data_IF_222081961590
#
_entry.id   IF_222081961590
#
_cell.length_a   1.000
_cell.length_b   1.000
_cell.length_c   1.000
_cell.angle_alpha   90.00
_cell.angle_beta   90.00
_cell.angle_gamma   90.00
#
_symmetry.space_group_name_H-M   'P 1'
#
loop_
_entity.id
_entity.type
_entity.pdbx_description
1 polymer ?
#
# COMPACT_ATOMS: atom_id res chain seq x y z
N UNK A 1 -13.63 11.99 15.87
CA UNK A 1 -12.62 12.74 16.41
C UNK A 1 -12.07 14.03 15.55
N UNK A 2 -11.78 14.01 14.27
CA UNK A 2 -11.46 15.08 13.21
C UNK A 2 -12.76 16.13 13.48
N UNK A 3 -13.86 15.90 13.25
CA UNK A 3 -15.06 17.00 13.31
C UNK A 3 -14.77 18.19 13.94
N UNK A 4 -13.94 18.43 14.91
CA UNK A 4 -13.38 20.04 15.57
C UNK A 4 -12.48 20.35 14.73
N UNK A 5 -11.49 19.55 14.49
CA UNK A 5 -10.12 19.91 13.72
C UNK A 5 -10.50 20.71 12.16
N UNK A 6 -11.16 20.02 12.04
CA UNK A 6 -12.00 20.21 10.29
C UNK A 6 -12.56 21.74 10.59
N UNK A 7 -13.78 21.63 11.91
CA UNK A 7 -14.30 22.91 11.59
C UNK A 7 -13.37 24.11 11.31
N UNK A 8 -12.18 24.28 12.08
CA UNK A 8 -10.96 25.63 11.98
C UNK A 8 -10.55 25.92 10.21
N UNK A 9 -10.78 24.62 9.89
CA UNK A 9 -10.34 24.65 8.26
C UNK A 9 -11.49 24.93 6.91
N UNK A 10 -12.40 24.66 7.45
CA UNK A 10 -13.68 25.22 6.95
C UNK A 10 -13.96 26.83 5.69
N UNK A 11 -14.24 26.45 4.64
CA UNK A 11 -14.12 28.03 4.28
C UNK A 11 -12.34 28.57 4.00
N UNK A 12 -11.47 27.95 3.57
CA UNK A 12 -10.24 28.28 3.60
C UNK A 12 -10.25 28.15 1.97
N UNK A 13 -9.35 28.09 1.09
CA UNK A 13 -9.17 28.05 -0.30
C UNK A 13 -8.43 27.30 -0.70
N UNK A 14 -7.38 26.87 0.39
CA UNK A 14 -6.29 25.59 0.82
C UNK A 14 -6.47 24.80 2.45
N UNK A 15 -7.08 23.57 2.23
CA UNK A 15 -7.26 22.71 3.49
C UNK A 15 -6.06 21.79 3.42
N UNK A 16 -5.55 21.66 2.27
CA UNK A 16 -4.19 20.78 2.60
C UNK A 16 -3.11 20.84 3.45
N UNK A 17 -2.84 19.43 3.51
CA UNK A 17 -1.57 19.05 5.02
C UNK A 17 -0.30 19.83 4.55
N UNK A 18 -0.04 19.61 3.58
CA UNK A 18 0.97 20.81 2.50
C UNK A 18 1.36 22.03 2.85
N UNK A 19 -0.39 22.37 2.46
CA UNK A 19 -0.40 23.53 2.86
C UNK A 19 -0.08 24.31 3.98
N UNK A 20 -0.60 23.87 5.09
CA UNK A 20 -0.31 24.01 6.74
C UNK A 20 1.39 23.78 7.01
N UNK A 21 2.00 23.00 6.89
CA UNK A 21 3.18 22.07 6.89
C UNK A 21 4.24 23.53 6.25
N UNK A 22 4.10 24.21 4.89
CA UNK A 22 4.75 25.16 4.42
C UNK A 22 4.49 26.45 5.11
N UNK A 23 3.48 26.75 5.93
CA UNK A 23 3.41 27.51 6.54
C UNK A 23 4.12 27.23 8.03
N UNK A 24 4.59 26.28 8.48
CA UNK A 24 5.32 25.80 9.90
C UNK A 24 4.14 25.14 10.84
N UNK A 25 2.86 25.13 10.59
CA UNK A 25 1.83 24.82 11.05
C UNK A 25 1.36 23.72 11.58
N UNK A 26 1.95 22.98 12.82
CA UNK A 26 1.56 21.09 12.91
C UNK A 26 0.07 21.53 13.01
N UNK A 27 -0.46 20.38 12.63
CA UNK A 27 -2.22 20.30 12.46
C UNK A 27 -2.53 19.08 13.68
N UNK A 28 -3.64 19.06 13.85
CA UNK A 28 -4.08 17.78 14.48
C UNK A 28 -3.38 16.61 14.36
N UNK A 29 -3.48 16.49 12.57
CA UNK A 29 -3.84 15.47 11.84
C UNK A 29 -1.83 14.83 12.19
N UNK A 30 -1.07 15.83 11.94
CA UNK A 30 1.10 15.66 12.06
C UNK A 30 1.25 15.17 13.81
N UNK A 31 0.03 15.85 14.48
CA UNK A 31 0.00 15.56 15.86
C UNK A 31 0.21 14.10 16.12
N UNK A 32 -1.26 13.59 15.40
CA UNK A 32 -1.61 12.41 15.98
C UNK A 32 -0.88 11.58 15.01
N UNK A 33 -0.62 11.25 14.02
CA UNK A 33 0.25 11.06 12.87
C UNK A 33 1.98 10.33 14.11
N UNK A 34 2.40 11.46 14.44
CA UNK A 34 3.99 11.88 14.95
C UNK A 34 3.74 10.68 16.55
N UNK A 35 2.83 10.42 16.90
CA UNK A 35 2.43 9.66 18.21
C UNK A 35 2.24 8.47 17.11
N UNK A 36 1.25 8.20 16.88
CA UNK A 36 1.09 6.71 16.00
C UNK A 36 2.69 6.03 15.41
N UNK A 37 3.36 6.68 15.06
CA UNK A 37 4.67 6.56 14.55
C UNK A 37 5.86 6.58 15.38
N UNK A 38 5.37 6.95 16.57
CA UNK A 38 6.98 7.09 17.49
C UNK A 38 7.75 7.94 16.62
N UNK A 39 7.48 9.31 15.86
CA UNK A 39 8.23 10.00 15.58
C UNK A 39 8.21 11.69 15.82
N UNK A 40 9.29 12.56 15.95
CA UNK A 40 8.94 13.65 16.24
C UNK A 40 8.02 14.66 15.44
N UNK A 41 7.04 15.36 15.98
CA UNK A 41 5.94 16.12 15.36
C UNK A 41 6.46 17.44 14.30
N UNK A 42 7.79 18.10 14.45
CA UNK A 42 8.53 18.95 13.66
C UNK A 42 9.36 18.03 12.17
N UNK A 43 9.27 16.11 12.44
CA UNK A 43 9.73 15.66 11.35
C UNK A 43 8.59 15.14 10.90
N UNK A 44 7.40 14.94 10.93
CA UNK A 44 6.44 14.98 9.85
C UNK A 44 6.09 16.39 9.66
N UNK A 45 6.03 17.63 10.33
CA UNK A 45 5.81 18.57 9.60
C UNK A 45 6.83 18.76 8.13
N UNK A 46 7.72 18.49 8.34
CA UNK A 46 8.59 18.75 7.75
C UNK A 46 9.00 17.95 6.40
N UNK A 47 8.78 16.94 6.63
CA UNK A 47 8.83 15.68 5.56
C UNK A 47 7.47 16.24 4.66
N UNK A 48 6.08 16.46 5.09
CA UNK A 48 4.91 17.14 4.40
C UNK A 48 5.22 17.88 3.59
N UNK A 49 5.83 19.29 4.11
CA UNK A 49 5.82 20.58 3.44
C UNK A 49 6.85 20.32 2.53
N UNK A 50 8.14 19.24 2.41
CA UNK A 50 8.66 19.08 1.66
C UNK A 50 8.26 18.05 0.24
N UNK A 51 7.44 17.51 0.72
CA UNK A 51 6.54 16.67 -0.46
C UNK A 51 7.13 15.23 -0.52
N UNK A 52 7.42 15.15 0.86
CA UNK A 52 8.58 13.17 0.46
C UNK A 52 7.46 12.10 1.37
N UNK A 53 6.05 13.24 2.18
CA UNK A 53 5.03 12.27 3.19
C UNK A 53 4.21 13.24 2.74
N UNK A 54 2.80 11.93 2.70
CA UNK A 54 1.31 12.56 2.55
C UNK A 54 0.98 12.05 3.86
N UNK A 55 -0.71 12.58 4.08
CA UNK A 55 -1.60 12.27 5.32
C UNK A 55 -2.63 12.17 4.50
N UNK A 56 -3.28 11.32 3.66
CA UNK A 56 -4.37 11.77 3.33
C UNK A 56 -5.43 11.90 4.02
N UNK A 57 -6.07 12.83 3.95
CA UNK A 57 -6.98 13.19 5.25
C UNK A 57 -8.02 14.42 4.80
N UNK A 58 -9.17 13.97 3.56
CA UNK A 58 -9.74 14.46 3.34
C UNK A 58 -11.25 15.37 4.50
N UNK A 59 -10.81 16.46 3.72
CA UNK A 59 -12.00 17.16 5.11
C UNK A 59 -13.50 16.63 5.76
N UNK A 60 -14.43 15.89 4.59
CA UNK A 60 -15.28 15.41 4.88
C UNK A 60 -14.82 13.62 5.36
N UNK A 61 -13.63 13.66 5.83
CA UNK A 61 -13.97 11.87 6.20
C UNK A 61 -13.49 11.96 7.29
N UNK A 62 -14.47 12.44 8.39
CA UNK A 62 -14.52 12.81 9.60
C UNK A 62 -14.19 11.20 10.86
N UNK A 63 -14.47 10.19 10.18
CA UNK A 63 -13.63 9.30 11.33
C UNK A 63 -12.87 8.37 10.96
N UNK A 64 -11.93 9.34 9.77
CA UNK A 64 -10.76 9.24 9.67
C UNK A 64 -9.54 8.92 11.17
N UNK A 65 -8.79 7.87 11.22
CA UNK A 65 -8.02 8.10 12.17
C UNK A 65 -6.45 8.10 11.34
N UNK A 66 -5.93 9.55 11.25
CA UNK A 66 -4.86 10.24 10.55
C UNK A 66 -3.70 8.86 10.39
N UNK A 67 -2.97 9.29 9.58
CA UNK A 67 -2.06 7.91 9.05
C UNK A 67 -1.18 8.80 7.90
N UNK A 68 0.39 8.63 8.25
CA UNK A 68 1.33 9.18 7.11
C UNK A 68 2.05 8.08 6.03
N UNK A 69 2.05 8.38 4.79
CA UNK A 69 2.72 7.83 3.75
C UNK A 69 4.16 8.06 3.37
N UNK A 70 4.92 8.11 3.95
CA UNK A 70 6.34 8.54 3.51
C UNK A 70 7.52 7.70 3.69
N UNK A 71 8.59 7.52 2.91
CA UNK A 71 9.88 6.85 3.73
C UNK A 71 10.34 7.39 4.76
N UNK A 72 9.92 8.38 5.37
CA UNK A 72 10.43 8.29 6.83
C UNK A 72 9.83 7.82 8.23
N UNK A 73 8.36 7.17 7.65
CA UNK A 73 7.51 6.70 8.48
C UNK A 73 7.40 5.27 8.40
N UNK A 74 6.77 4.38 8.96
CA UNK A 74 6.55 3.13 8.76
C UNK A 74 6.06 2.41 7.02
N UNK A 75 6.20 1.31 6.54
CA UNK A 75 5.62 0.98 5.28
C UNK A 75 4.58 0.78 5.25
N UNK A 76 3.73 0.74 4.79
CA UNK A 76 2.10 1.02 4.59
C UNK A 76 1.59 0.08 3.37
N UNK A 77 0.69 -0.51 4.20
CA UNK A 77 -0.13 -1.25 2.79
C UNK A 77 -1.34 -0.95 2.83
N UNK A 78 -1.85 -1.06 1.49
CA UNK A 78 -2.81 -0.99 1.17
C UNK A 78 -4.02 -2.04 0.52
N UNK A 79 -5.24 -2.32 0.80
CA UNK A 79 -6.46 -3.28 0.56
C UNK A 79 -7.26 -2.80 -1.00
N UNK A 80 -7.34 -3.45 -2.09
CA UNK A 80 -8.36 -3.19 -2.74
C UNK A 80 -9.71 -3.86 -2.73
N UNK A 81 -10.84 -3.46 -2.53
CA UNK A 81 -12.20 -3.83 -2.64
C UNK A 81 -13.12 -3.25 -3.49
N UNK A 82 -14.19 -3.40 -3.48
CA UNK A 82 -15.10 -3.00 -4.51
C UNK A 82 -16.37 -3.98 -5.17
N UNK A 83 -17.41 -3.39 -5.56
CA UNK A 83 -18.23 -4.23 -5.65
C UNK A 83 -18.15 -4.30 -7.74
N UNK A 84 -19.16 -5.78 -8.00
CA UNK A 84 -18.71 -6.18 -9.67
C UNK A 84 -20.29 -6.03 -10.10
N UNK A 85 -20.30 -6.07 -11.21
CA UNK A 85 -21.71 -6.20 -11.60
C UNK A 85 -22.66 -7.85 -11.60
N UNK A 86 -21.55 -8.66 -11.19
CA UNK A 86 -22.07 -9.90 -11.04
C UNK A 86 -22.12 -10.21 -9.34
N UNK A 87 -21.67 -9.47 -8.36
CA UNK A 87 -21.63 -9.83 -6.98
C UNK A 87 -21.63 -8.50 -6.19
N UNK A 88 -22.23 -7.67 -5.23
CA UNK A 88 -21.72 -7.42 -4.00
C UNK A 88 -22.83 -6.52 -3.10
N UNK A 89 -23.45 -6.57 -2.30
CA UNK A 89 -24.23 -5.58 -1.79
C UNK A 89 -23.12 -4.55 -0.93
N UNK A 90 -23.89 -3.95 -0.26
CA UNK A 90 -23.63 -2.58 0.62
C UNK A 90 -23.01 -3.08 1.91
N UNK A 91 -23.80 -4.49 3.06
CA UNK A 91 -23.22 -4.88 3.91
C UNK A 91 -21.87 -5.92 3.52
N UNK A 92 -21.53 -6.71 2.25
CA UNK A 92 -20.47 -7.18 2.15
C UNK A 92 -18.94 -6.19 1.90
N UNK A 93 -19.41 -5.23 0.89
CA UNK A 93 -18.06 -4.09 0.97
C UNK A 93 -17.76 -3.63 2.37
N UNK A 94 -18.99 -3.14 3.11
CA UNK A 94 -18.56 -3.07 4.76
C UNK A 94 -17.48 -4.20 5.28
N UNK A 95 -18.70 -5.30 5.46
CA UNK A 95 -17.77 -6.74 5.84
C UNK A 95 -15.99 -7.04 5.07
N UNK A 96 -16.12 -6.56 3.49
CA UNK A 96 -14.57 -6.38 3.01
C UNK A 96 -13.54 -5.30 4.17
N UNK A 97 -14.39 -4.54 3.75
CA UNK A 97 -13.23 -3.23 4.64
C UNK A 97 -13.29 -3.61 6.27
N UNK A 98 -14.42 -4.10 6.98
CA UNK A 98 -13.59 -4.21 8.05
C UNK A 98 -12.68 -5.16 8.07
N UNK A 99 -12.64 -6.25 7.73
CA UNK A 99 -11.75 -7.55 7.48
C UNK A 99 -10.67 -7.13 6.52
N UNK A 100 -10.11 -6.02 6.00
CA UNK A 100 -9.02 -5.64 5.80
C UNK A 100 -8.34 -4.85 6.31
N UNK A 101 -9.46 -4.27 7.68
CA UNK A 101 -8.99 -3.25 8.84
C UNK A 101 -8.28 -4.36 10.08
N UNK A 102 -9.32 -5.45 9.80
CA UNK A 102 -9.10 -6.07 10.97
C UNK A 102 -7.09 -6.74 10.71
N UNK A 103 -7.04 -7.07 9.75
CA UNK A 103 -5.78 -8.13 9.33
C UNK A 103 -4.44 -6.37 8.72
N UNK A 104 -4.91 -6.22 8.69
CA UNK A 104 -3.70 -4.26 9.16
C UNK A 104 -3.60 -3.40 8.14
N UNK A 105 -4.79 -3.63 6.84
CA UNK A 105 -4.98 -2.41 5.76
C UNK A 105 -4.34 -1.32 6.61
N UNK A 106 -3.35 -0.38 5.79
CA UNK A 106 -3.07 0.94 6.48
C UNK A 106 -4.07 1.78 5.68
N UNK A 107 -4.50 1.83 4.55
CA UNK A 107 -5.76 2.55 3.24
C UNK A 107 -6.37 1.32 2.66
N UNK A 108 -7.83 1.34 2.47
CA UNK A 108 -8.31 1.26 1.14
C UNK A 108 -8.75 1.95 0.36
N UNK A 109 -8.55 1.05 -1.25
CA UNK A 109 -9.58 1.60 -2.44
C UNK A 109 -10.44 1.11 -2.61
N UNK A 110 -11.57 1.68 -2.95
CA UNK A 110 -12.58 1.18 -3.69
C UNK A 110 -12.87 1.23 -4.82
N UNK A 111 -12.54 -0.14 -5.52
CA UNK A 111 -12.38 0.13 -6.86
C UNK A 111 -13.63 -0.66 -7.49
N UNK A 112 -15.00 -0.50 -6.85
CA UNK A 112 -16.39 -0.44 -7.70
C UNK A 112 -16.55 -0.25 -9.09
N UNK A 113 -16.73 -0.79 -9.56
CA UNK A 113 -17.13 -0.58 -11.12
C UNK A 113 -18.65 -0.88 -11.87
N UNK A 114 -19.76 -1.57 -10.88
CA UNK A 114 -20.70 -1.94 -10.98
C UNK A 114 -21.59 -2.50 -9.74
N UNK A 115 -22.79 -2.81 -10.03
CA UNK A 115 -23.38 -4.18 -9.14
C UNK A 115 -24.20 -3.42 -8.46
N UNK A 116 -24.46 -2.00 -8.42
CA UNK A 116 -25.21 -1.43 -7.71
C UNK A 116 -24.82 0.16 -8.00
N UNK A 117 -25.67 1.13 -6.82
CA UNK A 117 -25.40 2.38 -6.64
C UNK A 117 -24.34 2.73 -5.96
N UNK A 118 -22.85 3.05 -7.37
CA UNK A 118 -22.10 3.04 -6.68
C UNK A 118 -21.76 4.13 -5.76
N UNK A 119 -22.35 5.17 -5.59
CA UNK A 119 -22.24 6.40 -4.64
C UNK A 119 -22.87 5.99 -2.98
N UNK A 120 -23.91 5.38 -3.19
CA UNK A 120 -24.66 4.81 -1.59
C UNK A 120 -23.30 3.89 -1.37
N UNK A 121 -22.65 2.93 -2.19
CA UNK A 121 -21.68 1.91 -1.64
C UNK A 121 -20.26 2.88 -1.25
N UNK A 122 -20.18 3.66 -2.02
CA UNK A 122 -18.55 4.39 -1.41
C UNK A 122 -19.10 5.45 -0.21
N UNK A 123 -20.27 5.81 -0.33
CA UNK A 123 -20.65 7.10 0.70
C UNK A 123 -20.44 5.73 2.18
N UNK A 124 -20.91 5.12 2.22
CA UNK A 124 -21.52 3.50 3.42
C UNK A 124 -20.26 3.41 3.54
N UNK A 125 -19.22 2.70 3.00
CA UNK A 125 -17.33 2.40 2.89
C UNK A 125 -16.75 4.06 3.46
N UNK A 126 -17.00 4.76 3.20
CA UNK A 126 -16.04 6.37 3.82
C UNK A 126 -16.69 6.48 5.24
N UNK A 127 -18.24 6.23 5.56
CA UNK A 127 -19.03 6.42 7.13
C UNK A 127 -18.16 5.21 7.49
N UNK A 128 -18.14 3.88 6.98
CA UNK A 128 -17.31 2.77 8.16
C UNK A 128 -15.93 3.02 8.44
N UNK A 129 -15.48 3.64 7.38
CA UNK A 129 -13.65 3.35 7.41
C UNK A 129 -13.24 4.49 8.72
N UNK A 130 -12.37 3.70 9.71
CA UNK A 130 -11.28 4.49 10.27
C UNK A 130 -9.82 4.44 9.51
N UNK A 131 -9.70 4.06 8.25
CA UNK A 131 -8.37 4.15 7.63
C UNK A 131 -9.50 5.06 6.28
N UNK A 132 -7.73 6.04 5.33
CA UNK A 132 -7.79 6.58 4.16
C UNK A 132 -8.51 5.64 3.23
N UNK A 133 -9.74 6.37 2.23
CA UNK A 133 -10.05 5.62 1.75
C UNK A 133 -9.50 6.07 0.17
N UNK A 134 -9.31 5.27 -0.88
CA UNK A 134 -8.65 5.84 -2.10
C UNK A 134 -9.70 5.47 -3.28
N UNK A 135 -9.53 6.14 -4.32
CA UNK A 135 -10.33 5.67 -5.63
C UNK A 135 -9.81 5.61 -6.86
N UNK A 136 -10.38 4.98 -8.17
CA UNK A 136 -9.92 5.34 -9.49
C UNK A 136 -11.16 5.66 -10.32
N UNK A 137 -11.17 7.18 -9.92
CA UNK A 137 -12.47 8.38 -10.62
C UNK A 137 -13.08 7.58 -12.01
N UNK A 138 -12.10 7.59 -12.50
CA UNK A 138 -12.38 7.23 -14.31
C UNK A 138 -13.35 5.44 -14.70
N UNK A 139 -13.42 5.16 -13.56
CA UNK A 139 -14.08 4.09 -13.15
C UNK A 139 -15.26 4.43 -13.23
N UNK A 140 -15.93 5.12 -12.57
CA UNK A 140 -17.01 5.91 -12.31
C UNK A 140 -17.95 6.62 -13.24
N UNK A 141 -16.84 7.36 -13.78
CA UNK A 141 -17.09 7.96 -14.73
C UNK A 141 -17.06 7.09 -16.70
N UNK A 142 -16.23 6.18 -16.57
CA UNK A 142 -16.78 4.98 -17.71
C UNK A 142 -18.59 4.85 -17.16
N UNK A 143 -19.01 4.58 -16.39
CA UNK A 143 -20.47 3.63 -15.89
C UNK A 143 -21.02 5.21 -16.30
N UNK A 144 -20.63 6.24 -16.13
CA UNK A 144 -21.79 7.40 -16.46
C UNK A 144 -22.28 7.30 -17.94
N UNK A 145 -21.24 6.16 -19.20
CA UNK A 145 -21.04 6.86 -20.37
C UNK A 145 -21.59 5.38 -20.70
N UNK A 146 -22.56 4.95 -19.93
CA UNK A 146 -22.90 3.26 -20.11
C UNK A 146 -21.75 2.59 -20.93
N UNK A 147 -20.37 2.29 -20.48
CA UNK A 147 -18.97 1.67 -20.97
C UNK A 147 -18.91 2.05 -22.26
N UNK A 148 -19.19 3.43 -22.70
CA UNK A 148 -18.43 3.97 -24.05
C UNK A 148 -17.56 5.00 -23.76
N UNK A 149 -16.23 4.34 -23.99
CA UNK A 149 -15.43 5.26 -23.51
C UNK A 149 -15.04 5.94 -24.35
N UNK A 150 -15.58 6.24 -25.46
CA UNK A 150 -15.78 7.25 -26.74
C UNK A 150 -16.03 8.71 -26.49
N UNK A 151 -17.41 8.45 -25.75
CA UNK A 151 -18.30 9.47 -25.52
C UNK A 151 -17.73 9.85 -23.96
N UNK A 152 -17.03 10.05 -23.40
CA UNK A 152 -16.06 10.55 -22.17
C UNK A 152 -15.67 11.99 -23.10
N UNK A 153 -16.22 13.06 -21.69
CA UNK A 153 -15.85 14.42 -22.10
C UNK A 153 -14.52 14.91 -20.93
N UNK A 154 -13.70 15.87 -20.84
CA UNK A 154 -13.53 16.41 -19.75
C UNK A 154 -14.46 17.10 -18.79
N UNK A 155 -15.77 17.09 -19.14
CA UNK A 155 -16.72 17.10 -17.82
C UNK A 155 -16.81 16.17 -17.06
N UNK A 156 -17.18 15.46 -17.72
CA UNK A 156 -17.27 13.80 -16.92
C UNK A 156 -16.34 13.72 -16.12
N UNK A 157 -15.06 13.88 -16.64
CA UNK A 157 -13.60 13.36 -15.37
C UNK A 157 -14.06 14.09 -14.19
N UNK A 158 -13.60 15.42 -14.41
CA UNK A 158 -13.65 16.66 -13.72
C UNK A 158 -15.42 16.23 -12.69
N UNK A 159 -16.21 16.19 -13.25
CA UNK A 159 -17.73 16.34 -12.17
C UNK A 159 -17.27 14.84 -11.14
N UNK A 160 -17.12 14.06 -11.84
CA UNK A 160 -16.71 12.54 -10.94
C UNK A 160 -15.55 12.88 -9.50
N UNK A 161 -14.35 13.28 -10.52
CA UNK A 161 -13.48 13.80 -9.00
C UNK A 161 -13.90 14.77 -8.63
N UNK A 162 -14.70 15.33 -8.78
CA UNK A 162 -14.84 16.65 -7.48
C UNK A 162 -15.78 15.66 -6.61
N UNK A 163 -16.94 15.05 -7.11
CA UNK A 163 -18.12 14.24 -6.83
C UNK A 163 -17.29 13.23 -5.72
N UNK A 164 -16.45 12.45 -5.58
CA UNK A 164 -15.71 11.59 -4.76
C UNK A 164 -15.04 12.56 -3.78
N UNK A 165 -14.38 13.95 -4.38
CA UNK A 165 -13.93 15.01 -3.17
C UNK A 165 -14.83 15.30 -2.00
N UNK A 166 -16.13 15.28 -2.43
CA UNK A 166 -17.03 15.88 -2.26
C UNK A 166 -17.69 14.75 -0.57
N UNK A 167 -17.56 13.24 -1.19
CA UNK A 167 -18.03 12.51 -0.49
C UNK A 167 -17.20 12.36 0.85
N UNK A 168 -15.84 12.36 0.64
CA UNK A 168 -14.38 12.25 1.28
C UNK A 168 -13.47 11.26 1.25
N UNK A 169 -13.42 10.75 -0.43
CA UNK A 169 -11.93 10.13 -0.72
C UNK A 169 -11.17 10.94 -0.10
N UNK A 170 -9.82 10.27 0.44
CA UNK A 170 -9.15 10.99 0.96
C UNK A 170 -7.36 10.99 -0.31
N UNK A 171 -7.96 10.05 -1.06
CA UNK A 171 -6.63 10.09 -2.46
C UNK A 171 -7.28 9.41 -3.71
N UNK A 172 -6.89 10.02 -4.70
CA UNK A 172 -7.67 9.04 -6.26
C UNK A 172 -6.21 8.99 -7.10
N UNK A 173 -6.35 8.39 -7.74
CA UNK A 173 -5.51 7.51 -8.47
C UNK A 173 -5.62 8.33 -9.81
N UNK A 174 -4.91 9.44 -10.36
CA UNK A 174 -5.44 9.95 -11.25
C UNK A 174 -4.22 9.48 -12.61
N UNK A 175 -4.98 8.97 -13.48
CA UNK A 175 -4.02 8.61 -14.95
C UNK A 175 -3.65 9.51 -15.98
N UNK A 176 -2.96 10.95 -15.18
CA UNK A 176 -2.74 12.00 -16.17
C UNK A 176 -1.36 11.86 -16.74
N UNK A 177 -0.46 10.83 -16.28
CA UNK A 177 0.95 10.53 -16.58
C UNK A 177 1.20 9.90 -18.29
N UNK A 178 0.19 9.46 -18.89
CA UNK A 178 0.17 8.55 -20.27
C UNK A 178 -0.25 9.92 -21.07
N UNK A 179 0.38 9.98 -21.49
CA UNK A 179 0.94 10.88 -22.91
C UNK A 179 0.44 10.18 -24.10
N UNK A 180 -0.37 11.25 -25.43
CA UNK A 180 -0.52 10.73 -26.34
C UNK A 180 1.06 10.02 -27.12
N UNK A 181 1.90 11.02 -27.28
CA UNK A 181 3.12 10.69 -27.58
C UNK A 181 3.89 9.38 -26.87
N UNK A 182 3.60 9.09 -26.11
CA UNK A 182 3.95 7.28 -25.03
C UNK A 182 3.47 6.26 -25.74
N UNK A 183 1.88 6.19 -26.21
CA UNK A 183 1.19 5.05 -26.77
C UNK A 183 1.93 4.53 -28.29
N UNK A 184 2.86 5.01 -28.47
CA UNK A 184 3.75 4.44 -29.62
C UNK A 184 4.76 3.27 -28.98
N UNK A 185 5.00 3.75 -28.05
CA UNK A 185 6.34 2.61 -26.96
C UNK A 185 5.67 1.60 -26.41
N UNK A 186 4.71 1.24 -26.32
CA UNK A 186 4.09 -0.08 -25.92
C UNK A 186 3.85 -1.35 -27.31
N UNK A 187 4.20 -0.88 -28.44
CA UNK A 187 3.90 -1.22 -29.17
C UNK A 187 4.65 -3.13 -28.94
N UNK A 188 6.16 -3.12 -28.86
CA UNK A 188 6.70 -4.32 -28.74
C UNK A 188 6.55 -5.03 -27.26
N UNK A 189 5.55 -4.85 -26.46
CA UNK A 189 5.10 -5.04 -25.46
C UNK A 189 4.55 -6.58 -25.32
N UNK A 190 5.33 -7.39 -24.82
CA UNK A 190 4.05 -8.79 -24.53
C UNK A 190 2.99 -8.59 -24.11
N UNK A 191 2.64 -7.86 -22.70
CA UNK A 191 1.48 -7.51 -22.39
C UNK A 191 0.51 -6.26 -22.63
N UNK A 192 1.26 -5.18 -23.11
CA UNK A 192 0.94 -3.80 -24.06
C UNK A 192 0.35 -3.30 -22.46
N UNK A 193 -0.74 -2.36 -22.47
CA UNK A 193 -1.27 -1.96 -21.27
C UNK A 193 -2.04 -2.51 -20.07
N UNK A 194 -1.79 -2.89 -19.86
CA UNK A 194 -2.14 -3.80 -18.33
C UNK A 194 -3.49 -2.87 -17.11
N UNK A 195 -2.83 -1.37 -16.97
CA UNK A 195 -3.42 -0.58 -16.29
C UNK A 195 -4.81 -0.17 -16.72
N UNK A 196 -6.20 -0.78 -16.46
CA UNK A 196 -7.20 -0.20 -16.54
C UNK A 196 -7.72 0.92 -16.79
N UNK A 197 -7.25 1.88 -15.85
CA UNK A 197 -7.22 2.98 -16.19
C UNK A 197 -6.59 3.66 -17.18
N UNK A 198 -5.34 3.24 -17.27
CA UNK A 198 -4.45 3.49 -18.45
C UNK A 198 -5.05 3.50 -19.53
N UNK A 199 -5.41 2.72 -20.25
CA UNK A 199 -5.95 1.36 -21.27
C UNK A 199 -7.52 2.20 -21.75
N UNK A 200 -8.22 3.14 -20.87
CA UNK A 200 -9.39 3.72 -21.27
C UNK A 200 -8.94 4.71 -21.39
N UNK A 201 -7.81 5.52 -21.06
CA UNK A 201 -7.31 6.76 -21.58
C UNK A 201 -6.50 6.67 -22.92
N UNK A 202 -6.02 5.20 -23.03
CA UNK A 202 -5.10 5.56 -24.15
C UNK A 202 -6.05 5.07 -25.47
N UNK A 203 -6.90 4.27 -25.26
CA UNK A 203 -7.99 4.27 -26.05
C UNK A 203 -9.17 5.65 -26.59
N UNK A 204 -9.37 6.34 -25.86
CA UNK A 204 -9.99 7.85 -25.97
C UNK A 204 -9.01 8.56 -26.54
N UNK A 205 -7.84 8.90 -26.04
CA UNK A 205 -6.89 9.33 -26.86
C UNK A 205 -6.89 9.09 -28.52
N UNK A 206 -6.82 7.73 -28.71
CA UNK A 206 -6.48 6.77 -30.32
C UNK A 206 -7.54 7.79 -31.10
N UNK A 207 -8.55 7.95 -30.27
CA UNK A 207 -9.95 7.99 -31.09
C UNK A 207 -10.07 9.01 -30.99
N UNK A 208 -9.67 9.73 -30.46
CA UNK A 208 -10.19 11.42 -30.93
C UNK A 208 -8.82 12.02 -30.86
N UNK A 209 -7.34 11.84 -31.40
CA UNK A 209 -6.62 12.33 -31.60
C UNK A 209 -5.86 13.06 -31.02
N UNK A 210 -6.35 13.36 -29.60
CA UNK A 210 -6.08 14.38 -28.48
C UNK A 210 -5.26 14.22 -27.33
N UNK A 211 -4.71 14.83 -26.73
CA UNK A 211 -3.91 14.33 -25.13
C UNK A 211 -4.60 14.68 -24.62
N UNK A 212 -4.46 13.32 -23.28
CA UNK A 212 -5.28 12.82 -22.52
C UNK A 212 -5.85 14.15 -21.66
N UNK A 213 -6.65 14.16 -21.33
CA UNK A 213 -8.02 15.24 -20.55
C UNK A 213 -7.19 15.57 -19.27
N UNK A 214 -7.04 13.94 -18.66
CA UNK A 214 -6.97 14.37 -17.34
C UNK A 214 -5.10 15.10 -16.87
N UNK A 215 -4.38 15.14 -17.90
CA UNK A 215 -3.21 16.32 -18.12
C UNK A 215 -3.67 17.45 -18.33
N UNK A 216 -4.04 17.51 -19.62
CA UNK A 216 -4.80 19.38 -20.00
C UNK A 216 -5.61 19.72 -19.03
N UNK A 217 -6.46 19.02 -18.01
CA UNK A 217 -7.23 19.40 -17.02
C UNK A 217 -6.86 19.68 -15.84
N UNK A 218 -5.32 18.91 -15.61
CA UNK A 218 -4.70 19.33 -14.34
C UNK A 218 -4.47 19.89 -13.44
N UNK A 219 -4.48 21.40 -13.86
CA UNK A 219 -4.68 22.33 -12.93
C UNK A 219 -6.34 22.87 -12.38
N UNK A 220 -7.47 22.20 -13.51
CA UNK A 220 -8.92 22.39 -12.54
C UNK A 220 -9.00 21.33 -11.56
N UNK A 221 -7.96 20.03 -11.76
CA UNK A 221 -7.99 18.81 -10.49
C UNK A 221 -7.24 19.29 -9.39
N UNK A 222 -6.29 20.36 -9.51
CA UNK A 222 -5.25 21.10 -8.44
C UNK A 222 -6.31 21.92 -7.20
N UNK A 223 -7.21 22.37 -8.36
CA UNK A 223 -8.02 23.56 -7.33
C UNK A 223 -9.57 22.61 -6.52
N UNK A 224 -10.29 21.54 -7.06
CA UNK A 224 -10.73 20.41 -6.47
C UNK A 224 -9.95 20.50 -5.16
N UNK A 225 -8.71 19.78 -5.64
CA UNK A 225 -8.10 19.04 -4.31
C UNK A 225 -7.61 19.78 -3.05
N UNK A 226 -7.40 21.28 -3.30
CA UNK A 226 -7.05 22.01 -2.43
C UNK A 226 -8.58 22.48 -1.48
N UNK A 227 -9.45 22.30 -2.07
CA UNK A 227 -10.69 22.62 -1.13
C UNK A 227 -11.06 21.25 -0.50
N UNK A 228 -10.63 20.33 -0.92
CA UNK A 228 -10.82 19.44 0.04
C UNK A 228 -10.15 18.19 0.87
N UNK A 229 -8.59 18.78 0.47
CA UNK A 229 -6.97 18.13 0.91
C UNK A 229 -7.37 16.31 0.60
N UNK A 230 -7.51 16.34 -0.82
CA UNK A 230 -7.36 14.96 -1.36
C UNK A 230 -5.97 14.97 -2.28
N UNK A 231 -5.16 13.87 -1.55
CA UNK A 231 -4.37 13.63 -2.24
C UNK A 231 -3.91 13.03 -3.38
N UNK A 232 -3.07 13.45 -4.32
CA UNK A 232 -2.74 12.50 -5.83
C UNK A 232 -2.46 11.33 -5.43
N UNK A 233 -2.89 10.27 -6.11
CA UNK A 233 -2.09 9.10 -5.95
C UNK A 233 -1.85 9.23 -8.08
N UNK A 234 -0.74 9.21 -8.31
CA UNK A 234 -0.50 9.83 -9.89
C UNK A 234 -0.23 8.17 -10.84
N UNK A 235 -1.50 8.20 -11.45
CA UNK A 235 -1.30 6.38 -11.97
C UNK A 235 -0.25 6.41 -12.43
N UNK A 236 0.28 5.26 -12.70
CA UNK A 236 0.75 4.24 -13.21
C UNK A 236 0.17 3.81 -15.03
N UNK A 237 -0.10 4.45 -15.78
CA UNK A 237 -0.88 3.60 -16.74
C UNK A 237 -0.15 2.76 -17.60
N UNK A 238 1.03 3.22 -17.64
CA UNK A 238 2.02 1.79 -18.67
C UNK A 238 2.89 1.66 -17.84
N UNK A 239 2.41 0.75 -16.65
CA UNK A 239 3.76 -0.25 -16.06
C UNK A 239 3.19 -1.31 -16.14
N UNK A 240 4.59 -2.30 -16.37
CA UNK A 240 4.50 -3.43 -16.94
C UNK A 240 3.72 -4.75 -16.06
N UNK A 241 3.40 -5.16 -17.39
CA UNK A 241 1.94 -6.56 -16.90
C UNK A 241 3.09 -7.65 -16.85
N UNK A 242 4.12 -8.12 -17.47
CA UNK A 242 4.85 -9.23 -17.49
C UNK A 242 6.72 -9.09 -17.33
N UNK A 243 7.01 -9.70 -16.89
CA UNK A 243 8.83 -9.11 -16.41
C UNK A 243 9.63 -9.08 -17.72
N UNK A 244 9.19 -9.22 -18.59
CA UNK A 244 10.09 -9.17 -19.84
C UNK A 244 9.66 -7.79 -20.16
N UNK A 245 8.14 -6.87 -19.88
CA UNK A 245 7.82 -5.16 -20.34
C UNK A 245 8.38 -4.28 -19.43
N UNK A 246 9.21 -4.86 -17.75
CA UNK A 246 9.75 -4.29 -17.16
C UNK A 246 10.86 -3.34 -17.58
N UNK A 247 10.47 -2.32 -16.75
CA UNK A 247 12.13 -0.76 -17.14
C UNK A 247 12.00 -0.24 -18.31
N UNK A 248 10.76 -0.28 -19.44
CA UNK A 248 10.98 -0.24 -20.73
C UNK A 248 10.52 1.47 -20.71
N UNK A 249 10.89 1.52 -21.91
CA UNK A 249 11.07 3.17 -22.27
C UNK A 249 9.50 3.57 -22.26
N UNK A 250 8.87 3.01 -22.41
CA UNK A 250 6.88 3.37 -21.92
C UNK A 250 7.13 3.99 -20.88
N UNK A 251 6.71 2.43 -19.73
CA UNK A 251 7.17 3.19 -18.30
C UNK A 251 7.98 3.99 -17.84
N UNK A 252 9.32 4.24 -18.32
CA UNK A 252 9.85 5.21 -17.83
C UNK A 252 9.64 6.77 -18.29
N UNK A 253 9.11 6.64 -19.84
CA UNK A 253 8.51 7.97 -20.15
C UNK A 253 7.54 8.37 -19.67
N UNK A 254 6.50 7.24 -18.76
CA UNK A 254 5.17 7.86 -18.05
C UNK A 254 5.75 8.67 -16.42
N UNK A 255 6.65 7.81 -16.12
CA UNK A 255 7.42 8.40 -14.57
C UNK A 255 7.74 9.51 -14.43
N UNK A 256 8.68 10.40 -15.63
CA UNK A 256 9.28 11.18 -16.38
C UNK A 256 8.09 12.42 -15.92
N UNK A 257 7.23 11.51 -16.46
CA UNK A 257 5.72 12.72 -16.45
C UNK A 257 5.30 13.15 -15.47
N UNK A 258 5.21 12.20 -14.47
CA UNK A 258 4.89 12.03 -13.26
C UNK A 258 5.28 13.04 -12.41
N UNK A 259 6.82 13.12 -12.07
CA UNK A 259 7.55 13.62 -11.74
C UNK A 259 7.41 15.21 -12.05
N UNK A 260 7.19 15.75 -13.10
CA UNK A 260 6.71 16.58 -13.53
C UNK A 260 5.21 17.27 -13.07
N UNK A 261 4.48 16.72 -13.22
CA UNK A 261 3.13 16.62 -12.36
C UNK A 261 3.40 16.65 -11.10
N UNK A 262 3.91 15.61 -10.03
CA UNK A 262 4.54 15.66 -8.74
C UNK A 262 4.66 17.24 -8.44
N UNK A 263 5.62 18.37 -9.14
CA UNK A 263 6.18 19.19 -8.91
C UNK A 263 5.20 20.45 -9.62
N UNK A 264 4.27 20.22 -9.97
CA UNK A 264 2.94 20.95 -10.90
C UNK A 264 2.13 20.77 -9.76
N UNK A 265 1.81 20.00 -8.92
CA UNK A 265 1.15 19.88 -8.17
C UNK A 265 1.09 20.32 -6.74
N UNK A 266 2.59 20.52 -6.10
CA UNK A 266 3.45 21.27 -5.34
C UNK A 266 3.47 22.53 -5.35
N UNK A 267 3.41 23.22 -6.67
CA UNK A 267 3.57 24.35 -6.73
C UNK A 267 2.28 24.78 -6.18
N UNK A 268 0.77 24.58 -5.91
CA UNK A 268 -0.33 24.76 -5.31
C UNK A 268 -0.31 23.93 -4.19
N UNK A 269 0.37 23.47 -3.08
CA UNK A 269 0.39 22.41 -2.14
C UNK A 269 -0.42 21.75 -2.26
N UNK A 270 -0.39 21.01 -3.01
CA UNK A 270 -0.97 19.64 -2.94
C UNK A 270 -0.55 18.41 -2.79
N UNK A 271 -0.86 17.53 -1.98
CA UNK A 271 -0.14 16.22 -1.84
C UNK A 271 0.17 15.34 -3.12
N UNK A 272 0.81 14.97 -2.93
CA UNK A 272 1.12 13.59 -3.61
C UNK A 272 2.02 12.54 -3.39
N UNK A 273 1.44 11.33 -4.10
CA UNK A 273 2.10 10.25 -3.93
C UNK A 273 1.96 9.68 -5.26
N UNK A 274 3.12 9.01 -5.91
CA UNK A 274 3.33 8.46 -6.94
C UNK A 274 3.24 6.62 -7.43
N UNK A 275 2.24 6.26 -8.22
CA UNK A 275 2.28 4.96 -8.27
C UNK A 275 3.21 4.27 -9.15
N UNK A 276 3.64 3.21 -9.18
CA UNK A 276 4.50 2.30 -9.60
C UNK A 276 4.66 0.68 -10.02
N UNK A 277 5.59 0.53 -10.25
CA UNK A 277 5.25 -0.82 -11.78
C UNK A 277 4.59 -2.34 -10.50
N UNK A 278 4.28 -2.98 -11.51
CA UNK A 278 3.58 -4.30 -11.50
C UNK A 278 4.60 -5.37 -11.34
N UNK A 279 4.81 -5.75 -12.25
CA UNK A 279 5.69 -7.25 -12.46
C UNK A 279 7.33 -6.86 -13.21
N UNK A 280 8.04 -7.13 -11.97
CA UNK A 280 9.41 -6.44 -12.13
C UNK A 280 10.62 -7.24 -11.91
N UNK A 281 11.42 -7.98 -12.33
CA UNK A 281 12.72 -8.78 -12.20
C UNK A 281 13.13 -8.57 -10.90
N UNK A 282 13.96 -9.41 -9.73
CA UNK A 282 14.57 -8.72 -8.78
C UNK A 282 15.72 -8.01 -8.93
N UNK A 283 16.07 -8.18 -9.66
CA UNK A 283 17.79 -7.64 -10.53
C UNK A 283 17.25 -6.23 -10.61
N UNK A 284 15.92 -5.43 -11.08
CA UNK A 284 15.29 -3.98 -11.54
C UNK A 284 14.77 -3.63 -10.22
N UNK A 285 14.67 -4.22 -9.44
CA UNK A 285 13.73 -3.17 -8.63
C UNK A 285 14.18 -2.39 -7.85
N UNK A 286 15.31 -2.37 -7.37
CA UNK A 286 16.23 -1.01 -6.89
C UNK A 286 16.49 -0.10 -7.78
N UNK A 287 16.75 -0.43 -9.19
CA UNK A 287 16.53 0.49 -10.52
C UNK A 287 14.98 1.52 -10.22
N UNK A 288 14.29 1.06 -10.50
CA UNK A 288 13.03 1.65 -10.41
C UNK A 288 12.78 2.38 -9.06
N UNK A 289 12.74 1.63 -7.58
CA UNK A 289 12.62 2.60 -7.02
C UNK A 289 13.54 4.00 -6.34
N UNK A 290 15.01 4.01 -7.21
CA UNK A 290 15.99 5.02 -7.34
C UNK A 290 15.57 6.38 -8.19
N UNK A 291 14.78 5.29 -9.81
CA UNK A 291 14.51 6.28 -10.53
C UNK A 291 13.65 7.08 -10.10
N UNK A 292 12.08 6.65 -9.47
CA UNK A 292 10.95 7.35 -9.15
C UNK A 292 11.61 8.92 -8.34
N UNK A 293 12.46 8.26 -7.18
CA UNK A 293 13.00 8.80 -6.18
C UNK A 293 13.90 10.32 -7.00
N UNK A 294 14.81 10.02 -8.16
CA UNK A 294 15.19 10.87 -8.80
C UNK A 294 14.10 11.61 -9.59
N UNK A 295 13.35 11.44 -10.50
CA UNK A 295 12.13 11.92 -11.50
C UNK A 295 11.31 12.74 -10.91
N UNK A 296 11.10 12.31 -9.89
CA UNK A 296 9.67 12.46 -8.94
C UNK A 296 10.23 13.29 -7.56
N UNK A 297 11.10 13.67 -7.34
CA UNK A 297 11.78 14.29 -5.85
C UNK A 297 11.27 13.59 -4.91
N UNK A 298 11.57 12.41 -4.56
CA UNK A 298 11.56 11.73 -3.62
C UNK A 298 10.03 11.50 -3.24
N UNK A 299 9.15 12.14 -4.08
CA UNK A 299 7.72 11.82 -3.52
C UNK A 299 7.01 10.74 -3.28
N UNK A 300 6.05 10.50 -2.29
CA UNK A 300 6.07 8.78 -1.70
C UNK A 300 5.63 8.10 -2.81
N UNK A 301 6.62 7.04 -2.66
CA UNK A 301 6.27 5.65 -3.88
C UNK A 301 5.25 4.97 -3.26
N UNK A 302 4.68 4.19 -4.07
CA UNK A 302 3.28 3.28 -4.15
C UNK A 302 2.93 2.23 -4.90
N UNK A 303 3.28 1.02 -4.77
CA UNK A 303 3.83 0.37 -5.98
C UNK A 303 2.53 -0.93 -5.42
N UNK A 304 2.43 -1.70 -6.19
CA UNK A 304 1.31 -2.68 -7.18
C UNK A 304 2.60 -3.93 -6.84
N UNK A 305 2.46 -4.53 -5.79
CA UNK A 305 4.09 -5.44 -5.64
C UNK A 305 5.09 -5.03 -5.81
N UNK A 306 5.89 -5.15 -6.74
CA UNK A 306 6.13 -6.06 -7.71
C UNK A 306 5.85 -7.50 -7.85
N UNK A 307 5.61 -8.23 -8.96
CA UNK A 307 5.49 -9.45 -8.85
C UNK A 307 6.99 -9.59 -9.53
N UNK A 308 7.60 -10.57 -9.25
CA UNK A 308 9.00 -10.83 -9.88
C UNK A 308 9.27 -12.17 -10.54
N UNK A 309 8.38 -12.72 -10.53
CA UNK A 309 7.84 -13.93 -11.82
C UNK A 309 6.40 -13.92 -12.55
N UNK A 310 5.94 -14.43 -13.35
CA UNK A 310 4.80 -14.48 -14.01
C UNK A 310 4.32 -15.87 -14.04
N UNK A 311 4.88 -16.85 -13.34
CA UNK A 311 4.94 -18.08 -13.59
C UNK A 311 3.81 -19.31 -12.70
N UNK A 312 3.49 -17.88 -11.45
CA UNK A 312 2.75 -19.01 -10.46
C UNK A 312 1.37 -18.00 -10.13
N UNK A 313 0.29 -18.04 -11.34
CA UNK A 313 -1.08 -17.45 -10.94
C UNK A 313 -1.53 -18.27 -9.93
N UNK A 314 -2.19 -17.59 -9.22
CA UNK A 314 -2.96 -18.74 -7.79
C UNK A 314 -1.91 -18.67 -6.31
N UNK A 315 -0.64 -17.91 -6.77
CA UNK A 315 0.36 -17.31 -5.64
C UNK A 315 0.73 -15.90 -6.03
N UNK A 316 0.47 -15.47 -6.50
CA UNK A 316 0.87 -14.21 -6.75
C UNK A 316 0.93 -13.06 -5.97
N UNK A 317 -0.12 -13.37 -4.61
CA UNK A 317 0.57 -12.80 -3.01
C UNK A 317 1.80 -12.78 -2.94
N UNK A 318 2.23 -14.39 -3.06
CA UNK A 318 4.00 -14.49 -2.57
C UNK A 318 5.12 -14.08 -3.53
N UNK A 319 5.01 -13.70 -4.83
CA UNK A 319 5.75 -13.51 -5.91
C UNK A 319 6.23 -11.90 -5.98
N UNK A 320 4.75 -11.74 -5.67
CA UNK A 320 4.92 -9.87 -5.28
C UNK A 320 5.26 -9.50 -3.73
N UNK A 321 5.32 -10.13 -3.06
CA UNK A 321 5.50 -9.79 -1.64
C UNK A 321 7.34 -9.79 -1.80
N UNK A 322 7.75 -11.19 -1.93
CA UNK A 322 8.89 -11.01 -2.49
C UNK A 322 9.72 -9.60 -3.06
N UNK A 323 8.99 -8.73 -4.09
CA UNK A 323 9.10 -7.50 -4.59
C UNK A 323 8.85 -6.72 -3.94
N UNK A 324 7.63 -6.66 -3.04
CA UNK A 324 7.35 -5.58 -2.14
C UNK A 324 8.53 -5.22 -0.90
N UNK A 325 8.72 -6.55 -0.50
CA UNK A 325 9.33 -6.17 0.62
C UNK A 325 10.67 -5.61 0.24
N UNK A 326 11.10 -6.45 -1.12
CA UNK A 326 12.50 -4.83 -1.69
C UNK A 326 12.23 -3.97 -2.18
N UNK A 327 11.38 -3.10 -2.59
CA UNK A 327 11.12 -2.75 -3.30
C UNK A 327 10.53 -1.34 -1.52
N UNK A 328 9.88 -1.92 -0.72
CA UNK A 328 9.53 -1.57 0.85
C UNK A 328 11.13 -1.02 0.72
N UNK A 329 12.09 -2.49 1.05
CA UNK A 329 13.75 -1.88 1.70
C UNK A 329 14.17 -0.41 0.94
N UNK A 330 13.98 -0.46 -0.42
CA UNK A 330 14.83 0.33 -1.11
C UNK A 330 14.05 1.90 -1.14
N UNK A 331 12.17 2.33 -0.70
CA UNK A 331 12.73 3.13 -0.24
C UNK A 331 11.08 3.48 -0.59
N UNK A 332 10.10 2.28 -0.95
CA UNK A 332 8.22 2.88 -1.29
C UNK A 332 7.80 2.95 0.41
N UNK A 333 6.94 3.71 -0.28
CA UNK A 333 6.00 4.40 0.86
C UNK A 333 4.71 3.38 1.59
N UNK A 334 4.33 2.98 0.61
CA UNK A 334 3.04 2.01 0.40
C UNK A 334 3.04 1.18 -0.98
N UNK A 335 2.31 0.14 0.23
CA UNK A 335 2.49 -1.47 -0.97
C UNK A 335 1.32 -1.69 -1.31
N UNK A 336 0.38 -1.77 -2.57
CA UNK A 336 -0.97 -2.07 -2.52
C UNK A 336 -0.52 -3.88 -3.08
N UNK A 337 -1.42 -4.01 -1.93
CA UNK A 337 -1.31 -5.63 -1.79
C UNK A 337 -2.00 -6.97 -3.06
N UNK A 338 -1.26 -7.92 -3.45
CA UNK A 338 -1.76 -8.54 -4.34
C UNK A 338 -2.30 -10.25 -4.15
N UNK A 339 -3.60 -10.16 -4.08
CA UNK A 339 -4.11 -11.35 -3.89
C UNK A 339 -3.68 -12.67 -4.23
N UNK A 340 -3.87 -13.92 -3.64
CA UNK A 340 -3.81 -15.40 -4.68
C UNK A 340 -4.55 -15.52 -5.79
N UNK A 341 -5.88 -14.00 -6.04
CA UNK A 341 -6.75 -14.42 -6.93
C UNK A 341 -6.17 -13.66 -8.31
N UNK A 342 -5.19 -12.88 -7.95
CA UNK A 342 -4.60 -11.79 -8.94
C UNK A 342 -4.47 -12.53 -10.14
N UNK A 343 -4.88 -12.02 -11.46
CA UNK A 343 -5.15 -12.90 -13.17
C UNK A 343 -6.00 -14.03 -13.24
N UNK A 344 -6.95 -14.02 -12.37
CA UNK A 344 -7.61 -15.23 -12.22
C UNK A 344 -9.36 -14.86 -11.40
N UNK A 345 -9.46 -14.18 -10.99
CA UNK A 345 -10.78 -13.54 -10.57
C UNK A 345 -11.01 -12.30 -8.92
N UNK A 346 -11.96 -12.66 -8.39
CA UNK A 346 -12.17 -11.44 -7.58
C UNK A 346 -12.25 -12.07 -6.17
N UNK A 347 -11.44 -11.27 -5.21
CA UNK A 347 -11.06 -11.93 -4.17
C UNK A 347 -12.10 -11.67 -2.95
N UNK A 348 -12.50 -13.31 -2.71
CA UNK A 348 -13.36 -13.41 -1.62
C UNK A 348 -12.43 -12.86 -0.31
N UNK A 349 -12.68 -13.23 1.16
CA UNK A 349 -12.58 -13.01 2.19
C UNK A 349 -10.95 -13.57 2.94
N UNK A 350 -11.10 -15.05 2.15
CA UNK A 350 -9.93 -15.46 2.51
C UNK A 350 -8.97 -15.14 1.71
N UNK A 351 -8.73 -15.05 0.39
CA UNK A 351 -7.92 -14.09 -0.29
C UNK A 351 -7.58 -12.87 -0.17
N UNK A 352 -8.40 -11.90 0.25
CA UNK A 352 -8.10 -10.64 0.89
C UNK A 352 -7.29 -11.18 2.17
N UNK A 353 -7.35 -11.93 2.84
CA UNK A 353 -6.60 -11.90 4.42
C UNK A 353 -5.24 -12.54 3.76
N UNK A 354 -5.13 -13.58 3.14
CA UNK A 354 -3.79 -13.87 2.90
C UNK A 354 -2.76 -12.69 2.37
N UNK A 355 -3.70 -12.15 0.95
CA UNK A 355 -2.60 -10.76 0.62
C UNK A 355 -2.51 -9.96 1.70
N UNK A 356 -3.14 -9.76 2.29
CA UNK A 356 -2.61 -8.55 3.60
C UNK A 356 -2.23 -9.38 4.46
N UNK A 357 -2.01 -10.66 5.10
CA UNK A 357 -0.80 -10.89 5.98
C UNK A 357 0.65 -10.79 5.35
N UNK A 358 0.50 -11.32 3.82
CA UNK A 358 1.88 -11.34 2.74
C UNK A 358 1.97 -10.02 2.56
N UNK A 359 1.17 -8.95 2.93
CA UNK A 359 1.82 -7.36 2.77
C UNK A 359 2.48 -6.91 3.71
N UNK A 360 1.76 -7.28 5.14
CA UNK A 360 1.91 -6.85 6.20
C UNK A 360 3.97 -7.56 6.29
N UNK A 361 3.93 -8.89 6.45
CA UNK A 361 5.07 -9.80 6.02
C UNK A 361 6.17 -8.26 5.66
N UNK A 362 5.51 -8.47 4.37
CA UNK A 362 6.18 -7.46 3.57
C UNK A 362 7.14 -6.33 4.11
N UNK A 363 5.64 -5.37 4.44
CA UNK A 363 6.09 -3.98 4.82
C UNK A 363 7.31 -3.97 5.97
N UNK A 364 6.91 -5.07 7.11
CA UNK A 364 7.37 -5.14 8.46
C UNK A 364 8.98 -5.86 8.04
N UNK A 365 9.37 -6.85 7.33
CA UNK A 365 10.60 -7.14 6.40
C UNK A 365 11.53 -5.67 6.25
N UNK A 366 10.55 -5.06 5.26
CA UNK A 366 11.07 -3.98 4.76
C UNK A 366 11.37 -2.79 6.19
N UNK A 367 10.66 -2.71 7.04
CA UNK A 367 11.05 -1.68 7.96
C UNK A 367 12.43 -2.29 8.96
N UNK A 368 12.38 -3.67 9.25
CA UNK A 368 13.14 -4.09 9.99
C UNK A 368 14.67 -3.88 9.09
N UNK A 369 14.51 -3.90 7.72
CA UNK A 369 15.84 -3.85 6.87
C UNK A 369 16.75 -2.61 6.55
N UNK A 370 15.40 -1.36 6.97
CA UNK A 370 15.34 0.08 6.90
C UNK A 370 16.18 0.37 8.42
N UNK A 371 15.89 -0.52 9.12
CA UNK A 371 15.96 -0.20 10.61
C UNK A 371 15.44 0.62 11.32
N UNK A 372 14.09 0.65 11.11
CA UNK A 372 13.19 1.34 11.72
C UNK A 372 13.42 1.29 13.27
N UNK A 373 13.18 2.05 14.47
CA UNK A 373 13.33 2.02 16.25
C UNK A 373 11.84 0.91 16.59
N UNK A 374 12.62 0.28 16.80
CA UNK A 374 11.10 -0.85 17.70
C UNK A 374 11.18 -1.59 16.94
N UNK A 375 11.40 -1.63 15.33
CA UNK A 375 10.67 -2.63 14.17
C UNK A 375 11.28 -4.20 14.70
N UNK A 376 12.14 -4.76 15.19
CA UNK A 376 12.47 -5.49 15.38
C UNK A 376 11.51 -6.06 17.23
N UNK A 377 11.28 -5.28 17.90
CA UNK A 377 10.84 -5.41 19.10
C UNK A 377 10.01 -6.83 19.16
N UNK A 378 8.81 -6.14 18.48
CA UNK A 378 7.86 -7.74 18.37
C UNK A 378 8.60 -8.64 17.72
N UNK A 379 9.47 -8.81 17.03
CA UNK A 379 10.19 -10.02 16.34
C UNK A 379 10.94 -10.80 18.06
N UNK A 380 11.39 -10.22 18.53
CA UNK A 380 12.14 -10.28 19.46
C UNK A 380 11.46 -10.96 20.98
N UNK A 381 10.32 -10.27 20.97
CA UNK A 381 9.38 -10.82 21.92
C UNK A 381 8.98 -12.13 21.50
N UNK A 382 8.45 -12.02 20.38
CA UNK A 382 7.43 -13.39 19.95
C UNK A 382 9.12 -14.83 19.89
N UNK A 383 10.06 -14.29 19.48
CA UNK A 383 10.95 -15.14 19.41
C UNK A 383 11.48 -15.66 21.38
N UNK A 384 11.64 -14.82 21.68
CA UNK A 384 11.20 -15.08 23.54
C UNK A 384 10.20 -15.63 24.12
N UNK A 385 9.25 -15.67 23.51
CA UNK A 385 7.90 -16.43 24.15
C UNK A 385 7.60 -18.15 23.37
N UNK A 386 8.32 -17.96 21.64
CA UNK A 386 8.68 -19.27 21.46
C UNK A 386 9.76 -19.90 21.93
N UNK A 387 10.72 -19.32 22.70
CA UNK A 387 12.18 -20.36 23.34
C UNK A 387 11.63 -20.70 24.14
N UNK A 388 10.75 -19.67 25.26
CA UNK A 388 9.86 -20.05 26.30
C UNK A 388 8.68 -21.08 26.35
N UNK A 389 8.36 -21.88 24.89
CA UNK A 389 7.25 -22.62 25.17
C UNK A 389 5.74 -22.05 25.24
N UNK A 390 5.77 -20.41 25.17
CA UNK A 390 4.48 -19.65 25.92
C UNK A 390 3.65 -19.50 24.52
N UNK A 391 3.36 -20.29 24.69
CA UNK A 391 2.33 -20.45 22.97
C UNK A 391 1.42 -19.23 22.83
N UNK A 392 0.27 -19.62 23.63
CA UNK A 392 -0.39 -18.48 23.80
C UNK A 392 0.01 -17.01 23.40
N UNK A 393 0.78 -16.36 24.25
CA UNK A 393 1.93 -15.49 23.95
C UNK A 393 2.19 -15.28 22.57
N UNK A 394 3.22 -16.08 22.10
CA UNK A 394 3.45 -16.83 20.25
C UNK A 394 2.55 -16.44 19.68
N UNK A 395 1.27 -17.08 19.79
CA UNK A 395 0.02 -16.63 18.87
C UNK A 395 -0.22 -14.91 19.19
N UNK A 396 -0.66 -14.57 20.29
CA UNK A 396 -0.97 -13.30 20.40
C UNK A 396 -0.51 -12.03 19.51
N UNK A 397 1.21 -12.38 19.86
CA UNK A 397 2.17 -11.86 18.86
C UNK A 397 2.55 -11.50 17.89
N UNK A 398 1.41 -13.18 17.03
CA UNK A 398 2.10 -13.28 15.47
C UNK A 398 0.66 -12.34 14.69
N UNK A 399 1.19 -12.29 13.25
CA UNK A 399 0.38 -11.00 12.19
C UNK A 399 -0.76 -11.41 12.42
N UNK A 400 -1.01 -12.80 12.73
CA UNK A 400 -2.39 -13.76 12.62
C UNK A 400 -2.62 -14.53 13.41
N UNK A 401 -2.97 -14.36 14.67
CA UNK A 401 -3.47 -15.40 16.13
C UNK A 401 -3.83 -16.37 16.11
N UNK A 402 -5.66 -16.40 15.25
CA UNK A 402 -6.24 -17.00 14.72
C UNK A 402 -5.53 -18.16 13.86
N UNK A 403 -5.09 -17.71 12.46
CA UNK A 403 -4.49 -18.69 11.65
C UNK A 403 -2.92 -19.68 12.87
N UNK A 404 -2.35 -18.85 13.36
CA UNK A 404 -1.17 -19.58 14.43
C UNK A 404 -1.64 -20.52 15.10
N UNK A 405 -2.95 -20.05 15.66
CA UNK A 405 -3.37 -21.03 16.68
C UNK A 405 -3.73 -22.76 15.97
N UNK A 406 -4.62 -22.09 14.87
CA UNK A 406 -5.20 -23.01 14.15
C UNK A 406 -4.27 -24.50 13.72
N UNK A 407 -3.00 -24.05 13.14
CA UNK A 407 -1.86 -24.76 13.04
C UNK A 407 -1.35 -25.57 13.53
N UNK A 408 -1.39 -24.96 15.33
CA UNK A 408 -0.86 -25.79 16.12
C UNK A 408 -1.96 -26.76 16.49
N UNK A 409 -3.02 -26.40 16.22
CA UNK A 409 -4.47 -27.48 16.85
C UNK A 409 -4.65 -28.47 16.09
N UNK A 410 -4.66 -28.37 14.67
CA UNK A 410 -4.50 -29.27 14.11
C UNK A 410 -4.11 -30.89 14.32
N UNK A 411 -2.74 -30.56 14.86
CA UNK A 411 -2.19 -31.90 15.95
C UNK A 411 -2.00 -31.70 16.77
N UNK A 412 -2.15 -30.85 17.78
CA UNK A 412 -2.10 -30.60 19.24
C UNK A 412 -3.30 -30.33 19.95
N UNK A 413 -4.46 -30.28 19.69
CA UNK A 413 -5.43 -29.32 19.92
C UNK A 413 -5.85 -29.23 21.82
N UNK A 414 -5.45 -30.09 22.37
CA UNK A 414 -5.51 -30.23 23.91
C UNK A 414 -4.55 -28.82 24.16
N UNK A 415 -5.49 -28.20 25.68
CA UNK A 415 -4.69 -27.18 26.06
C UNK A 415 -3.92 -27.55 27.11
N UNK A 416 -3.54 -28.73 27.23
CA UNK A 416 -2.52 -29.23 28.06
C UNK A 416 -0.85 -28.86 26.75
N UNK A 417 -1.22 -28.94 25.37
CA UNK A 417 0.21 -29.00 25.03
C UNK A 417 0.27 -27.13 24.68
N UNK A 418 -0.66 -26.42 25.09
CA UNK A 418 -0.11 -24.86 25.07
C UNK A 418 1.18 -24.77 26.04
N UNK A 419 1.36 -25.72 27.28
CA UNK A 419 2.73 -25.49 28.28
C UNK A 419 3.69 -26.66 27.32
N UNK A 420 3.66 -27.27 26.58
CA UNK A 420 4.27 -28.11 26.44
C UNK A 420 5.64 -27.65 25.63
N UNK A 421 7.02 -28.14 25.91
CA UNK A 421 8.02 -28.02 25.64
C UNK A 421 8.48 -28.27 24.20
N UNK A 422 7.22 -28.37 23.37
CA UNK A 422 7.66 -29.07 22.17
C UNK A 422 6.48 -28.87 21.13
N UNK A 423 6.55 -29.14 19.88
CA UNK A 423 4.80 -29.56 18.62
C UNK A 423 5.39 -30.64 17.92
N UNK A 424 4.33 -31.33 17.10
CA UNK A 424 4.14 -32.28 16.92
C UNK A 424 5.61 -32.19 15.79
N UNK A 425 6.10 -31.09 15.04
CA UNK A 425 7.00 -31.67 14.34
C UNK A 425 8.31 -32.29 14.69
N UNK A 426 8.56 -32.16 16.01
CA UNK A 426 9.96 -32.61 16.60
C UNK A 426 9.56 -33.73 17.57
N UNK A 427 8.51 -33.63 18.57
CA UNK A 427 8.39 -34.44 19.44
C UNK A 427 8.84 -34.24 20.82
N UNK A 428 8.38 -34.34 21.69
CA UNK A 428 8.82 -34.53 22.96
C UNK A 428 10.76 -34.91 23.65
N UNK A 429 11.34 -35.61 22.45
CA UNK A 429 12.62 -35.87 22.77
C UNK A 429 13.40 -35.58 21.76
N UNK A 430 13.31 -34.63 20.62
CA UNK A 430 14.43 -33.73 19.62
C UNK A 430 13.56 -32.14 19.53
N UNK A 431 12.96 -32.03 20.47
CA UNK A 431 13.17 -30.40 19.98
C UNK A 431 14.02 -29.74 20.46
N UNK A 432 14.66 -28.92 19.55
CA UNK A 432 16.05 -28.47 19.92
C UNK A 432 16.07 -26.60 20.86
N UNK A 433 14.83 -26.68 21.08
CA UNK A 433 14.36 -25.55 21.53
C UNK A 433 14.66 -26.06 23.40
N UNK A 434 13.95 -26.92 23.17
CA UNK A 434 13.92 -28.28 24.84
C UNK A 434 15.49 -28.20 25.26
N UNK A 435 16.06 -29.44 24.39
CA UNK A 435 17.69 -30.56 24.71
C UNK A 435 18.67 -29.06 24.54
N UNK A 436 18.24 -27.68 25.56
CA UNK A 436 18.83 -26.86 25.62
C UNK A 436 20.94 -27.37 25.59
N UNK A 437 21.46 -26.31 25.08
CA UNK A 437 22.85 -26.87 25.34
C UNK A 437 22.94 -26.16 26.68
N UNK A 438 23.44 -26.44 27.66
CA UNK A 438 23.63 -26.05 28.77
C UNK A 438 25.09 -25.23 29.33
N UNK A 439 24.94 -24.15 29.65
CA UNK A 439 26.34 -23.15 30.13
C UNK A 439 27.12 -24.15 30.15
N UNK A 440 26.98 -24.89 31.06
CA UNK A 440 28.10 -25.70 32.12
C UNK A 440 28.86 -26.57 31.07
N UNK A 441 27.99 -27.37 30.29
CA UNK A 441 28.41 -28.21 29.10
C UNK A 441 29.37 -27.40 28.23
N UNK A 442 28.83 -26.33 28.03
CA UNK A 442 29.74 -25.26 27.15
C UNK A 442 31.26 -24.79 27.65
N UNK A 443 31.41 -24.45 28.78
CA UNK A 443 32.19 -24.24 29.65
C UNK A 443 33.05 -25.49 29.76
N UNK A 444 32.86 -26.54 30.15
CA UNK A 444 33.42 -27.76 30.14
C UNK A 444 34.36 -27.66 29.07
N UNK A 445 33.60 -27.96 27.70
CA UNK A 445 33.69 -28.06 26.26
C UNK A 445 34.99 -27.14 26.32
N UNK A 446 35.13 -25.40 26.37
CA UNK A 446 35.80 -24.77 26.35
C UNK A 446 37.20 -24.98 27.56
N UNK A 447 37.10 -25.47 28.48
CA UNK A 447 38.18 -25.82 29.21
C UNK A 447 38.91 -27.06 28.64
N UNK A 448 38.03 -28.11 28.39
CA UNK A 448 38.71 -29.49 27.05
C UNK A 448 39.17 -29.04 25.86
N UNK A 449 38.86 -28.21 24.97
CA UNK A 449 39.66 -27.60 23.87
C UNK A 449 40.67 -26.57 24.32
N UNK A 450 40.87 -25.40 25.68
CA UNK A 450 41.55 -25.19 25.83
C UNK A 450 43.34 -26.13 26.30
N UNK A 451 42.81 -27.47 26.92
CA UNK A 451 43.71 -28.38 27.44
C UNK A 451 44.15 -28.70 26.24
N UNK A 452 43.21 -29.09 25.01
CA UNK A 452 44.13 -29.95 23.96
C UNK A 452 44.97 -28.91 22.58
N UNK A 453 44.68 -27.31 23.03
CA UNK A 453 45.25 -26.59 21.85
C UNK A 453 46.75 -26.25 22.68
N UNK A 454 46.95 -26.51 24.02
CA UNK A 454 48.31 -26.55 24.82
C UNK A 454 49.00 -27.75 24.25
N UNK A 455 48.21 -29.18 24.50
CA UNK A 455 49.33 -30.44 23.88
C UNK A 455 49.12 -30.38 22.41
N UNK A 456 48.56 -30.09 21.73
CA UNK A 456 49.40 -29.86 20.03
C UNK A 456 49.83 -28.77 19.21
N UNK A 457 50.26 -27.50 20.23
CA UNK A 457 51.34 -26.34 20.07
C UNK A 457 52.87 -26.94 20.90
#
# INVERSE_FOLDING_TARGET
MRTEWIAKRRGQDNVSQMHYARQGVITEEMQYVAQRENLPPDLIKEEVARGRMIIPANINHPNLEPMAIGIASKCKVNANIGASPNSSNLDEEVAKLNLAVKYGADTVMDLSTGGGNLDEIRTTIIKASPVPIGTVPIYQALESVHGNMENLTPDDFLHIIEKHAQQGVDYMTIHAGILIEHLPLVRNRITGIVSRGGGILARWMLHHHKQNPLYTHFGDIIEIFKKYDVSFSLGDSLRPGCTHDASDDAQLAELKTLGQLTRKAWEHDVQVMVEGPGHVPMDQIEFNVRKQMEECSEAPFYVLGPLVTDIAPGYDHITSAIGAAMAGWYGTAMLCYVTPKEHLGLPNAEDVRNGLIAYKIAAHAADIARHRPGARDRDDELSKARYNFDWNRQFELSLDPERAKEYHDETLPADIYKTAEFCSMCGPKFCPMQTKVDADALMELEKFLAKEAVTHG
#
